data_IF_877409694884
#
_entry.id   IF_877409694884
#
_cell.length_a   1.000
_cell.length_b   1.000
_cell.length_c   1.000
_cell.angle_alpha   90.00
_cell.angle_beta   90.00
_cell.angle_gamma   90.00
#
_symmetry.space_group_name_H-M   'P 1'
#
loop_
_entity.id
_entity.type
_entity.pdbx_description
1 polymer ?
#
# COMPACT_ATOMS: atom_id res chain seq x y z
N UNK A 1 -5.55 -29.00 5.95
CA UNK A 1 -5.49 -28.18 4.68
C UNK A 1 -5.45 -26.85 4.99
N UNK A 2 -5.16 -25.86 4.32
CA UNK A 2 -4.82 -24.39 4.54
C UNK A 2 -6.06 -23.26 3.81
N UNK A 3 -6.31 -22.71 4.87
CA UNK A 3 -7.21 -21.44 4.59
C UNK A 3 -6.86 -20.43 4.07
N UNK A 4 -7.53 -20.41 2.94
CA UNK A 4 -7.03 -18.85 1.79
C UNK A 4 -7.96 -17.99 1.60
N UNK A 5 -7.83 -16.88 1.90
CA UNK A 5 -8.37 -15.35 1.77
C UNK A 5 -7.54 -15.01 1.01
N UNK A 6 -6.96 -15.24 -0.26
CA UNK A 6 -6.59 -14.92 -1.36
C UNK A 6 -7.47 -15.28 -2.14
N UNK A 7 -8.84 -15.86 -1.56
CA UNK A 7 -9.58 -16.08 -3.20
C UNK A 7 -10.15 -15.40 -4.28
N UNK A 8 -10.75 -14.19 -3.62
CA UNK A 8 -10.60 -12.90 -4.72
C UNK A 8 -9.23 -12.46 -5.54
N UNK A 9 -7.87 -12.36 -4.74
CA UNK A 9 -7.15 -12.12 -6.03
C UNK A 9 -6.69 -12.90 -6.63
N UNK A 10 -7.14 -14.04 -6.80
CA UNK A 10 -6.54 -15.53 -7.07
C UNK A 10 -7.80 -15.80 -8.14
N UNK A 11 -8.87 -14.68 -8.06
CA UNK A 11 -10.04 -15.34 -9.03
C UNK A 11 -9.27 -15.32 -11.03
N UNK A 12 -9.44 -16.18 -11.85
CA UNK A 12 -8.79 -15.78 -13.07
C UNK A 12 -8.88 -14.63 -13.50
N UNK A 13 -10.02 -14.06 -13.71
CA UNK A 13 -10.81 -12.90 -14.25
C UNK A 13 -9.54 -11.45 -13.96
N UNK A 14 -9.45 -11.26 -12.50
CA UNK A 14 -8.53 -10.87 -11.75
C UNK A 14 -7.00 -11.14 -12.16
N UNK A 15 -6.61 -12.48 -12.32
CA UNK A 15 -4.91 -12.99 -12.65
C UNK A 15 -4.93 -12.78 -14.37
N UNK A 16 -5.82 -12.97 -14.85
CA UNK A 16 -5.75 -12.31 -16.38
C UNK A 16 -5.80 -11.19 -16.53
N UNK A 17 -6.51 -10.45 -16.02
CA UNK A 17 -6.30 -8.81 -16.69
C UNK A 17 -4.99 -8.13 -16.13
N UNK A 18 -4.24 -9.02 -14.78
CA UNK A 18 -3.01 -8.55 -14.75
C UNK A 18 -2.05 -9.11 -15.27
N UNK A 19 -2.07 -10.26 -15.78
CA UNK A 19 -1.03 -10.87 -17.09
C UNK A 19 -0.91 -10.29 -18.41
N UNK A 20 -2.60 -9.84 -18.76
CA UNK A 20 -2.31 -8.82 -20.04
C UNK A 20 -1.77 -7.15 -19.86
N UNK A 21 -1.81 -6.95 -18.87
CA UNK A 21 -1.04 -5.67 -19.08
C UNK A 21 0.20 -5.69 -18.33
N UNK A 22 0.60 -6.79 -18.34
CA UNK A 22 1.93 -6.76 -17.62
C UNK A 22 3.48 -6.56 -18.77
N UNK A 23 3.01 -6.79 -20.13
CA UNK A 23 4.07 -6.75 -20.89
C UNK A 23 3.65 -5.44 -21.42
N UNK A 24 3.18 -4.60 -21.46
CA UNK A 24 2.68 -3.22 -21.46
C UNK A 24 3.36 -2.26 -20.67
N UNK A 25 3.82 -2.72 -19.64
CA UNK A 25 3.88 -1.62 -18.72
C UNK A 25 5.06 -0.85 -19.13
N UNK A 26 5.24 0.21 -19.19
CA UNK A 26 6.25 1.15 -19.55
C UNK A 26 6.99 2.48 -18.57
N UNK A 27 8.02 3.11 -18.16
CA UNK A 27 7.99 4.02 -17.38
C UNK A 27 7.06 5.11 -17.69
N UNK A 28 6.66 5.13 -18.75
CA UNK A 28 5.71 6.38 -19.39
C UNK A 28 4.59 6.11 -18.92
N UNK A 29 3.45 4.72 -19.05
CA UNK A 29 2.41 4.91 -19.00
C UNK A 29 2.47 3.91 -17.29
N UNK A 30 2.99 4.14 -16.49
CA UNK A 30 3.06 3.44 -15.21
C UNK A 30 2.17 3.87 -14.59
N UNK A 31 1.64 5.14 -13.96
CA UNK A 31 0.80 5.73 -13.50
C UNK A 31 -0.37 5.67 -14.28
N UNK A 32 -0.94 5.28 -15.83
CA UNK A 32 -1.98 5.03 -16.50
C UNK A 32 -2.47 4.14 -16.02
N UNK A 33 -1.63 2.82 -16.53
CA UNK A 33 -2.27 1.48 -16.36
C UNK A 33 -1.48 0.57 -15.05
N UNK A 34 -1.54 1.69 -14.21
CA UNK A 34 -1.29 0.91 -12.47
C UNK A 34 -1.69 1.85 -11.85
N UNK A 35 -2.06 1.33 -10.95
CA UNK A 35 -2.50 2.50 -9.81
C UNK A 35 -1.05 2.06 -8.84
N UNK A 36 -0.06 2.82 -8.86
CA UNK A 36 1.12 3.34 -8.57
C UNK A 36 1.08 4.57 -7.54
N UNK A 37 0.40 5.31 -8.17
CA UNK A 37 0.10 6.48 -7.08
C UNK A 37 -0.67 6.31 -5.50
N UNK A 38 -2.06 5.22 -5.62
CA UNK A 38 -2.43 4.90 -4.45
C UNK A 38 -1.16 3.85 -3.88
N UNK A 39 -0.75 2.94 -4.35
CA UNK A 39 0.80 2.09 -3.81
C UNK A 39 1.52 3.34 -3.35
N UNK A 40 2.26 4.09 -3.76
CA UNK A 40 3.24 5.37 -2.89
C UNK A 40 2.61 6.04 -2.01
N UNK A 41 0.96 6.43 -2.08
CA UNK A 41 0.16 6.99 -1.03
C UNK A 41 0.59 5.86 0.28
N UNK A 42 -0.11 4.75 -0.15
CA UNK A 42 -0.82 3.54 1.00
C UNK A 42 0.61 2.90 1.77
N UNK A 43 1.86 3.18 0.65
CA UNK A 43 3.13 3.08 1.02
C UNK A 43 3.77 4.03 2.44
N UNK A 44 3.48 5.49 2.15
CA UNK A 44 3.71 6.39 3.12
C UNK A 44 3.12 6.63 4.48
N UNK A 45 1.67 6.02 3.81
CA UNK A 45 0.69 6.01 5.05
C UNK A 45 0.86 4.94 6.44
N UNK A 46 1.80 3.57 5.68
CA UNK A 46 2.49 2.54 6.71
C UNK A 46 3.56 3.07 7.34
N UNK A 47 3.73 4.21 7.09
CA UNK A 47 5.20 5.44 8.27
C UNK A 47 4.37 6.60 9.14
N UNK A 48 3.30 6.39 8.48
CA UNK A 48 2.12 7.79 9.48
C UNK A 48 2.27 9.16 8.59
N UNK A 49 2.65 8.87 7.06
CA UNK A 49 2.72 10.00 6.00
C UNK A 49 1.69 10.15 5.26
N UNK A 50 1.37 11.13 4.49
CA UNK A 50 0.39 11.49 3.68
C UNK A 50 -1.35 11.14 4.32
N UNK A 51 -1.67 11.37 5.46
CA UNK A 51 -2.52 11.24 6.25
C UNK A 51 -4.17 12.19 5.87
N UNK A 52 -5.40 12.65 5.75
CA UNK A 52 -5.57 13.92 5.56
C UNK A 52 -6.43 14.27 6.93
N UNK A 53 -6.42 13.11 8.32
CA UNK A 53 -6.54 13.57 9.49
C UNK A 53 -5.54 14.36 9.81
N UNK A 54 -4.50 14.07 9.66
CA UNK A 54 -3.15 14.29 10.73
C UNK A 54 -2.48 15.94 9.75
N UNK A 55 -2.44 16.60 11.10
CA UNK A 55 -1.65 17.87 10.74
C UNK A 55 -0.21 17.92 10.91
N UNK A 56 0.37 18.03 9.79
CA UNK A 56 1.98 17.34 9.29
C UNK A 56 2.71 18.80 9.62
N UNK A 57 2.29 19.94 10.13
CA UNK A 57 2.94 21.50 10.29
C UNK A 57 3.04 21.40 11.69
N UNK A 58 2.48 20.92 12.60
CA UNK A 58 2.25 20.70 13.96
C UNK A 58 3.43 19.76 14.84
N UNK A 59 3.80 21.29 15.70
CA UNK A 59 5.42 19.93 16.24
C UNK A 59 4.80 18.89 17.24
N UNK A 60 5.79 18.19 16.90
CA UNK A 60 5.47 16.36 17.32
C UNK A 60 6.79 15.99 18.32
N UNK A 61 6.17 15.76 19.89
CA UNK A 61 7.02 14.99 20.24
C UNK A 61 7.46 13.62 20.02
N UNK A 62 8.79 12.92 19.04
CA UNK A 62 8.84 11.87 19.13
C UNK A 62 8.74 10.51 20.43
N UNK A 63 9.43 11.19 21.27
CA UNK A 63 9.48 10.05 22.58
C UNK A 63 7.74 10.03 22.93
N UNK A 64 7.31 8.63 22.86
CA UNK A 64 6.23 8.01 23.24
C UNK A 64 6.26 6.91 23.98
N UNK A 65 5.92 7.00 25.22
CA UNK A 65 5.83 5.99 25.97
C UNK A 65 4.86 5.42 26.28
N UNK A 66 4.78 3.82 26.63
CA UNK A 66 3.63 2.55 26.42
C UNK A 66 4.35 1.79 27.63
N UNK A 67 2.73 0.82 27.93
CA UNK A 67 3.40 -0.23 28.53
C UNK A 67 4.12 -1.39 27.91
N UNK A 68 5.24 -1.39 27.87
CA UNK A 68 5.73 -2.28 27.21
C UNK A 68 7.27 -3.19 27.57
N UNK A 69 7.17 -4.19 27.65
CA UNK A 69 8.10 -4.93 28.37
C UNK A 69 9.66 -4.50 27.61
N UNK A 70 10.46 -4.05 28.29
CA UNK A 70 12.12 -3.95 27.96
C UNK A 70 12.96 -5.15 28.49
N UNK A 71 13.38 -5.85 27.51
CA UNK A 71 13.89 -7.08 28.45
C UNK A 71 15.61 -6.96 28.45
#
# INVERSE_FOLDING_TARGET
GRLRLDDWELRDDVQQACKDLWPQVTTENLFQITDYAGYKHEFLKLFGFERDDVDYDADVNPEVEFDVVTL
#
